data_IF_923266974395
#
_entry.id   IF_923266974395
#
_cell.length_a   1.000
_cell.length_b   1.000
_cell.length_c   1.000
_cell.angle_alpha   90.00
_cell.angle_beta   90.00
_cell.angle_gamma   90.00
#
_symmetry.space_group_name_H-M   'P 1'
#
loop_
_entity.id
_entity.type
_entity.pdbx_description
1 polymer ?
#
# COMPACT_ATOMS: atom_id res chain seq x y z
N UNK A 1 -34.53 9.82 -22.96
CA UNK A 1 -33.17 10.03 -24.24
C UNK A 1 -32.81 9.25 -23.48
N UNK A 2 -31.29 8.23 -23.98
CA UNK A 2 -30.18 7.49 -23.19
C UNK A 2 -29.24 8.54 -23.04
N UNK A 3 -28.73 8.91 -21.57
CA UNK A 3 -27.65 9.33 -20.60
C UNK A 3 -26.29 9.30 -21.66
N UNK A 4 -25.88 7.86 -22.31
CA UNK A 4 -24.74 7.83 -22.96
C UNK A 4 -24.61 8.83 -24.22
N UNK A 5 -25.46 9.21 -24.65
CA UNK A 5 -25.34 9.89 -25.79
C UNK A 5 -24.17 11.36 -25.71
N UNK A 6 -23.81 11.82 -24.45
CA UNK A 6 -23.68 13.27 -24.12
C UNK A 6 -22.58 13.54 -23.18
N UNK A 7 -21.55 12.64 -23.07
CA UNK A 7 -20.13 12.49 -22.17
C UNK A 7 -19.56 13.63 -23.16
N UNK A 8 -18.38 14.29 -22.42
CA UNK A 8 -17.90 14.83 -22.82
C UNK A 8 -16.50 14.28 -22.09
N UNK A 9 -15.33 13.94 -22.91
CA UNK A 9 -13.71 13.31 -22.69
C UNK A 9 -12.87 13.84 -23.01
N UNK A 10 -12.51 13.80 -21.36
CA UNK A 10 -11.41 14.54 -20.64
C UNK A 10 -10.64 13.78 -20.56
N UNK A 11 -9.14 14.53 -21.13
CA UNK A 11 -7.93 13.46 -21.02
C UNK A 11 -7.35 13.88 -19.73
N UNK A 12 -6.69 12.40 -19.24
CA UNK A 12 -5.72 12.58 -17.58
C UNK A 12 -4.90 13.05 -17.90
N UNK A 13 -4.61 14.44 -17.21
CA UNK A 13 -2.96 14.50 -16.75
C UNK A 13 -2.67 14.11 -15.15
N UNK A 14 -1.19 14.40 -14.83
CA UNK A 14 -0.83 14.63 -13.52
C UNK A 14 -1.80 14.61 -12.69
N UNK A 15 -2.39 16.05 -13.14
CA UNK A 15 -2.84 17.07 -11.90
C UNK A 15 -4.16 15.88 -11.29
N UNK A 16 -5.04 15.56 -12.08
CA UNK A 16 -5.55 14.43 -11.91
C UNK A 16 -5.24 13.38 -10.64
N UNK A 17 -3.98 13.05 -10.40
CA UNK A 17 -3.14 11.98 -10.20
C UNK A 17 -2.95 12.37 -8.63
N UNK A 18 -3.43 11.58 -7.38
CA UNK A 18 -2.48 11.35 -6.43
C UNK A 18 -1.99 10.20 -5.50
N UNK A 19 -1.07 10.86 -4.42
CA UNK A 19 -0.68 9.28 -3.85
C UNK A 19 0.53 8.50 -4.85
N UNK A 20 1.30 9.10 -5.74
CA UNK A 20 1.61 8.63 -6.87
C UNK A 20 3.20 9.50 -6.69
N UNK A 21 4.65 8.93 -7.06
CA UNK A 21 5.82 9.70 -6.97
C UNK A 21 6.31 9.70 -8.45
N UNK A 22 5.76 9.17 -9.49
CA UNK A 22 6.06 9.56 -11.07
C UNK A 22 5.50 8.86 -11.78
N UNK A 23 5.18 9.14 -13.13
CA UNK A 23 4.02 9.00 -14.27
C UNK A 23 4.91 8.31 -15.37
N UNK A 24 4.75 7.09 -15.81
CA UNK A 24 4.87 6.90 -17.13
C UNK A 24 3.99 7.32 -18.22
N UNK A 25 4.42 7.81 -19.25
CA UNK A 25 3.12 7.93 -20.69
C UNK A 25 3.56 7.17 -21.30
N UNK A 26 2.36 6.19 -21.66
CA UNK A 26 2.62 4.93 -22.13
C UNK A 26 1.50 5.00 -23.74
N UNK A 27 1.97 4.44 -24.82
CA UNK A 27 0.40 4.03 -25.98
C UNK A 27 -0.37 4.02 -25.47
N UNK A 28 -1.20 3.69 -24.36
CA UNK A 28 -2.29 3.23 -23.80
C UNK A 28 -2.43 4.55 -22.71
N UNK A 29 -2.39 5.39 -22.48
CA UNK A 29 -2.84 6.35 -21.35
C UNK A 29 -1.54 6.67 -20.43
N UNK A 30 -1.64 6.71 -18.91
CA UNK A 30 -0.24 7.25 -17.89
C UNK A 30 -0.42 6.16 -16.97
N UNK A 31 0.53 5.54 -16.69
CA UNK A 31 1.37 4.52 -15.73
C UNK A 31 1.36 5.68 -14.39
N UNK A 32 0.80 5.12 -13.55
CA UNK A 32 1.28 6.23 -12.00
C UNK A 32 2.04 4.86 -11.70
N UNK A 33 2.98 5.30 -11.26
CA UNK A 33 4.59 4.53 -9.95
C UNK A 33 4.84 5.21 -9.00
N UNK A 34 4.41 3.95 -7.81
CA UNK A 34 4.60 4.71 -6.29
C UNK A 34 6.44 4.47 -6.09
N UNK A 35 7.41 4.36 -6.86
CA UNK A 35 8.64 4.95 -6.83
C UNK A 35 9.58 6.17 -8.00
N UNK A 36 9.94 6.45 -7.84
CA UNK A 36 10.71 8.08 -8.87
C UNK A 36 11.48 7.08 -9.90
N UNK A 37 11.48 7.21 -11.04
CA UNK A 37 12.71 6.69 -11.72
C UNK A 37 13.70 6.39 -12.00
N UNK A 38 14.43 6.78 -11.04
CA UNK A 38 15.78 6.98 -10.82
C UNK A 38 16.02 5.62 -9.72
N UNK A 39 14.99 5.29 -8.50
CA UNK A 39 14.99 4.42 -7.89
C UNK A 39 14.72 3.07 -8.44
N UNK A 40 13.57 3.35 -9.49
CA UNK A 40 13.15 1.87 -10.23
C UNK A 40 14.63 1.58 -10.93
N UNK A 41 15.19 2.31 -11.10
CA UNK A 41 16.30 1.80 -12.03
C UNK A 41 17.31 0.82 -10.91
N UNK A 42 16.84 1.06 -9.54
CA UNK A 42 17.92 0.17 -8.75
C UNK A 42 17.20 -1.37 -8.27
N UNK A 43 15.74 -1.44 -8.92
CA UNK A 43 14.51 -2.62 -7.97
C UNK A 43 15.76 -4.22 -8.62
N UNK A 44 15.74 -4.92 -7.81
CA UNK A 44 16.73 -5.76 -8.05
C UNK A 44 16.14 -6.78 -8.71
N UNK A 45 14.53 -7.28 -8.92
CA UNK A 45 13.46 -8.20 -9.40
C UNK A 45 12.37 -7.59 -9.37
N UNK A 46 11.01 -8.59 -9.79
CA UNK A 46 10.36 -8.46 -10.59
C UNK A 46 8.94 -8.27 -9.67
N UNK A 47 9.25 -8.59 -8.21
CA UNK A 47 8.17 -8.74 -7.25
C UNK A 47 8.10 -7.29 -6.71
N UNK A 48 9.39 -6.63 -6.51
CA UNK A 48 9.76 -5.18 -6.61
C UNK A 48 8.71 -4.24 -7.50
N UNK A 49 9.27 -4.60 -8.90
CA UNK A 49 8.61 -3.84 -10.22
C UNK A 49 7.23 -4.41 -10.69
N UNK A 50 7.10 -5.33 -10.03
CA UNK A 50 5.29 -5.50 -9.97
C UNK A 50 4.65 -4.56 -8.80
N UNK A 51 4.85 -4.75 -7.64
CA UNK A 51 4.13 -3.97 -6.39
C UNK A 51 4.02 -2.10 -6.75
N UNK A 52 5.35 -1.51 -6.78
CA UNK A 52 5.46 -0.44 -7.07
C UNK A 52 4.80 -0.01 -8.12
N UNK A 53 4.56 -0.57 -9.19
CA UNK A 53 3.51 0.00 -10.50
C UNK A 53 1.69 -0.24 -10.04
N UNK A 54 2.03 -1.30 -8.54
CA UNK A 54 0.23 -1.54 -8.64
C UNK A 54 0.12 0.14 -7.94
N UNK A 55 -1.19 0.13 -8.03
CA UNK A 55 -1.63 2.17 -7.23
C UNK A 55 -2.50 2.00 -6.21
N UNK A 56 -1.57 1.43 -5.13
CA UNK A 56 -2.03 1.18 -3.65
C UNK A 56 -1.69 2.32 -3.34
N UNK A 57 -3.40 2.80 -3.10
CA UNK A 57 -3.08 4.21 -2.11
C UNK A 57 -3.41 5.38 -3.48
N UNK A 58 -3.34 4.91 -4.69
CA UNK A 58 -3.14 6.22 -5.80
C UNK A 58 -4.49 6.62 -6.22
N UNK A 59 -5.04 7.38 -6.07
CA UNK A 59 -6.37 7.79 -6.72
C UNK A 59 -6.36 8.86 -7.88
N UNK A 60 -7.15 9.25 -8.65
CA UNK A 60 -8.04 10.02 -9.63
C UNK A 60 -8.53 11.29 -8.45
N UNK A 61 -8.32 12.65 -8.32
CA UNK A 61 -9.09 13.19 -7.66
C UNK A 61 -9.44 14.59 -8.67
N UNK A 62 -10.96 15.28 -8.33
CA UNK A 62 -11.19 15.68 -9.40
C UNK A 62 -12.95 16.68 -8.90
N UNK A 63 -13.02 17.48 -9.03
CA UNK A 63 -14.23 18.68 -9.21
C UNK A 63 -15.21 18.51 -9.97
N UNK A 64 -16.12 17.89 -9.90
CA UNK A 64 -17.32 17.84 -10.93
C UNK A 64 -18.28 18.58 -10.37
N UNK A 65 -19.70 18.50 -11.54
CA UNK A 65 -21.02 18.20 -11.00
C UNK A 65 -21.73 17.34 -11.74
N UNK A 66 -21.19 16.02 -12.18
CA UNK A 66 -21.05 14.93 -13.16
C UNK A 66 -22.32 14.04 -12.01
N UNK A 67 -23.48 13.49 -12.88
CA UNK A 67 -23.81 12.61 -12.12
C UNK A 67 -23.70 10.76 -12.65
N UNK A 68 -22.74 11.21 -13.84
CA UNK A 68 -21.96 10.10 -14.73
C UNK A 68 -20.89 10.35 -14.91
N UNK A 69 -20.37 9.18 -14.90
CA UNK A 69 -18.50 9.32 -14.81
C UNK A 69 -18.15 7.88 -15.09
N UNK A 70 -17.38 7.64 -16.52
CA UNK A 70 -17.07 6.41 -16.75
C UNK A 70 -15.27 6.86 -16.66
N UNK A 71 -14.48 6.02 -16.27
CA UNK A 71 -13.37 5.65 -16.12
C UNK A 71 -12.02 4.60 -16.95
N UNK A 72 -12.35 5.30 -18.25
CA UNK A 72 -11.23 4.01 -19.22
C UNK A 72 -9.88 3.81 -18.61
N UNK A 73 -9.64 2.18 -18.31
CA UNK A 73 -8.39 1.52 -18.00
C UNK A 73 -7.45 0.72 -18.65
N UNK A 74 -6.65 0.46 -18.58
CA UNK A 74 -6.27 -0.68 -18.74
C UNK A 74 -5.52 -1.52 -17.47
N UNK A 75 -6.53 -2.53 -17.18
CA UNK A 75 -5.71 -3.05 -15.86
C UNK A 75 -4.59 -4.20 -16.18
N UNK A 76 -3.93 -4.47 -15.56
CA UNK A 76 -2.85 -5.92 -15.51
C UNK A 76 -3.25 -6.84 -14.72
N UNK A 77 -3.83 -8.16 -14.35
CA UNK A 77 -4.30 -9.06 -13.98
C UNK A 77 -3.54 -10.10 -13.45
N UNK A 78 -3.00 -10.45 -11.90
CA UNK A 78 -2.50 -11.50 -12.19
C UNK A 78 -3.50 -12.93 -11.60
N UNK A 79 -2.80 -13.82 -12.52
CA UNK A 79 -3.20 -15.21 -12.40
C UNK A 79 -2.48 -16.44 -12.28
N UNK A 80 -2.55 -17.45 -11.50
CA UNK A 80 -2.11 -18.42 -11.37
C UNK A 80 -2.24 -19.61 -12.05
N UNK A 81 -1.10 -20.12 -12.81
CA UNK A 81 -1.62 -21.35 -13.77
C UNK A 81 -2.51 -22.59 -13.03
N UNK A 82 -3.38 -22.74 -13.62
CA UNK A 82 -3.89 -23.75 -13.08
C UNK A 82 -5.30 -23.68 -11.64
N UNK A 83 -5.30 -22.18 -11.11
CA UNK A 83 -6.12 -22.01 -11.07
C UNK A 83 -7.19 -20.76 -11.48
N UNK A 84 -8.41 -20.88 -10.84
CA UNK A 84 -9.52 -19.26 -11.01
C UNK A 84 -8.70 -18.77 -11.09
N UNK A 85 -9.23 -17.51 -12.28
CA UNK A 85 -8.72 -16.09 -12.53
C UNK A 85 -9.20 -15.66 -11.02
N UNK A 86 -8.66 -14.82 -10.44
CA UNK A 86 -8.88 -14.04 -9.32
C UNK A 86 -10.55 -12.55 -9.85
N UNK A 87 -11.06 -12.19 -8.70
CA UNK A 87 -12.21 -11.19 -9.08
C UNK A 87 -11.49 -10.03 -9.86
N UNK A 88 -12.13 -9.55 -10.80
CA UNK A 88 -11.87 -7.96 -11.11
C UNK A 88 -11.55 -6.83 -9.96
N UNK A 89 -10.35 -6.51 -10.23
CA UNK A 89 -10.26 -5.33 -9.34
C UNK A 89 -11.35 -4.08 -9.00
N UNK A 90 -11.78 -3.92 -7.96
CA UNK A 90 -12.72 -2.65 -7.60
C UNK A 90 -11.72 -1.29 -7.63
N UNK A 91 -12.72 -0.68 -8.15
CA UNK A 91 -12.60 1.01 -8.17
C UNK A 91 -13.83 1.87 -6.77
N UNK A 92 -13.39 2.38 -6.13
CA UNK A 92 -13.90 3.16 -5.05
C UNK A 92 -13.82 4.63 -5.73
N UNK A 93 -15.22 5.07 -5.97
CA UNK A 93 -15.22 6.25 -5.72
C UNK A 93 -15.90 6.97 -4.48
N UNK A 94 -15.44 7.72 -3.69
CA UNK A 94 -15.85 8.75 -3.43
C UNK A 94 -16.28 10.13 -3.44
N UNK A 95 -17.25 10.53 -3.16
CA UNK A 95 -17.78 11.83 -3.53
C UNK A 95 -17.50 12.37 -1.82
N UNK A 96 -16.78 13.72 -1.43
CA UNK A 96 -16.43 14.50 -0.48
C UNK A 96 -15.71 13.78 0.72
N UNK A 97 -15.27 12.72 0.22
CA UNK A 97 -14.34 11.77 1.36
C UNK A 97 -15.21 10.47 2.04
N UNK A 98 -16.96 10.17 1.05
CA UNK A 98 -17.78 8.95 1.41
C UNK A 98 -17.82 8.26 0.39
N UNK A 99 -17.49 6.59 0.44
CA UNK A 99 -17.90 6.15 -0.61
C UNK A 99 -18.94 5.93 -1.07
N UNK A 100 -19.38 6.40 -2.24
CA UNK A 100 -20.50 6.46 -2.90
C UNK A 100 -21.03 5.69 -4.14
N UNK A 101 -20.13 5.09 -4.63
CA UNK A 101 -20.27 4.12 -5.84
C UNK A 101 -18.86 3.18 -5.73
N UNK A 102 -19.13 2.12 -6.58
CA UNK A 102 -18.36 0.67 -6.27
C UNK A 102 -18.02 0.22 -8.04
N UNK A 103 -17.36 0.11 -9.19
CA UNK A 103 -17.21 -0.56 -9.81
C UNK A 103 -15.73 -1.48 -10.22
N UNK A 104 -16.15 -2.37 -11.27
CA UNK A 104 -15.09 -3.39 -12.06
C UNK A 104 -14.44 -3.16 -13.23
N UNK A 105 -13.53 -3.91 -14.24
CA UNK A 105 -13.35 -3.30 -15.05
C UNK A 105 -13.14 -4.83 -15.47
N UNK A 106 -13.81 -5.42 -16.32
CA UNK A 106 -13.81 -6.68 -17.05
C UNK A 106 -12.67 -6.58 -17.79
N UNK A 107 -12.07 -7.97 -18.04
CA UNK A 107 -11.10 -7.77 -19.46
C UNK A 107 -9.28 -7.02 -19.25
N UNK A 108 -8.58 -6.76 -19.71
CA UNK A 108 -7.34 -6.25 -19.55
C UNK A 108 -6.34 -6.81 -19.60
N UNK A 109 -4.90 -6.69 -19.78
CA UNK A 109 -3.59 -7.64 -19.48
C UNK A 109 -3.96 -8.49 -18.50
N UNK A 110 -2.94 -9.61 -19.17
CA UNK A 110 -2.75 -11.04 -17.57
C UNK A 110 -1.62 -11.65 -17.77
N UNK A 111 -0.82 -11.00 -16.24
CA UNK A 111 0.30 -12.22 -15.92
C UNK A 111 0.08 -13.44 -15.34
N UNK A 112 0.52 -13.92 -16.21
CA UNK A 112 -0.09 -15.55 -15.91
C UNK A 112 1.36 -16.10 -15.21
N UNK A 113 1.38 -16.34 -13.56
CA UNK A 113 2.46 -16.80 -12.88
C UNK A 113 2.31 -18.52 -13.36
N UNK A 114 3.43 -18.73 -13.79
CA UNK A 114 3.81 -20.16 -14.33
C UNK A 114 4.53 -20.79 -13.12
N UNK A 115 5.11 -20.09 -12.37
CA UNK A 115 5.69 -21.16 -10.93
C UNK A 115 6.00 -20.29 -9.95
N UNK A 116 5.20 -20.39 -9.58
CA UNK A 116 5.34 -19.27 -7.19
C UNK A 116 6.79 -19.61 -6.96
N UNK A 117 7.51 -20.43 -7.01
CA UNK A 117 8.85 -20.66 -6.02
C UNK A 117 9.43 -19.44 -7.10
N UNK A 118 10.10 -20.01 -8.47
CA UNK A 118 11.30 -18.67 -9.25
C UNK A 118 10.04 -17.86 -10.04
N UNK A 119 9.20 -17.53 -9.53
CA UNK A 119 8.28 -16.49 -9.10
C UNK A 119 8.40 -15.89 -10.78
N UNK A 120 8.32 -16.83 -12.24
CA UNK A 120 8.42 -16.69 -13.79
C UNK A 120 6.74 -16.33 -14.08
N UNK A 121 6.72 -15.25 -14.98
CA UNK A 121 5.28 -15.59 -15.28
C UNK A 121 5.23 -15.12 -16.68
N UNK A 122 4.23 -15.31 -17.96
CA UNK A 122 3.78 -15.10 -18.70
C UNK A 122 3.00 -14.29 -19.24
N UNK A 123 3.05 -12.61 -19.90
CA UNK A 123 2.32 -11.73 -20.48
C UNK A 123 1.36 -11.80 -21.23
N UNK A 124 -0.05 -11.92 -21.27
CA UNK A 124 -1.30 -11.71 -22.44
C UNK A 124 -1.22 -10.44 -22.46
N UNK A 125 -1.64 -9.75 -23.79
CA UNK A 125 -2.63 -8.66 -23.73
C UNK A 125 -3.55 -8.63 -23.68
N UNK A 126 -4.27 -7.49 -23.15
CA UNK A 126 -6.09 -7.90 -23.45
C UNK A 126 -6.38 -6.44 -24.28
N UNK A 127 -7.49 -5.86 -23.79
CA UNK A 127 -8.55 -5.11 -24.24
C UNK A 127 -8.66 -3.86 -23.11
N UNK A 128 -8.35 -2.90 -22.85
CA UNK A 128 -8.46 -1.50 -22.04
C UNK A 128 -10.48 -2.04 -21.70
N UNK A 129 -10.93 -1.68 -20.89
CA UNK A 129 -11.95 -1.59 -20.69
C UNK A 129 -12.79 -0.28 -19.94
N UNK A 130 -13.69 -0.02 -19.16
CA UNK A 130 -14.35 0.99 -18.48
C UNK A 130 -14.91 0.75 -17.17
N UNK A 131 -14.43 1.63 -16.34
CA UNK A 131 -15.38 1.79 -14.77
C UNK A 131 -16.65 2.33 -14.56
N UNK A 132 -17.39 1.89 -14.99
CA UNK A 132 -18.80 2.95 -14.70
C UNK A 132 -19.67 3.03 -13.41
N UNK A 133 -19.97 4.34 -13.15
CA UNK A 133 -20.32 5.34 -12.05
C UNK A 133 -21.87 5.57 -12.90
N UNK A 134 -22.74 5.94 -11.93
CA UNK A 134 -24.03 6.40 -12.45
C UNK A 134 -24.69 6.77 -11.12
N UNK A 135 -26.07 7.64 -11.46
CA UNK A 135 -26.87 7.85 -10.10
C UNK A 135 -26.04 8.80 -9.10
N UNK A 136 -24.77 9.85 -9.06
CA UNK A 136 -24.19 10.35 -8.37
C UNK A 136 -24.86 11.54 -8.25
N UNK A 137 -24.36 12.37 -6.61
CA UNK A 137 -25.61 13.34 -6.59
C UNK A 137 -25.29 14.38 -7.14
N UNK A 138 -26.21 15.30 -7.33
CA UNK A 138 -26.33 16.32 -8.60
C UNK A 138 -25.17 17.24 -7.84
N UNK A 139 -24.81 18.83 -8.48
CA UNK A 139 -24.54 19.93 -8.15
C UNK A 139 -22.79 19.28 -7.97
N UNK A 140 -22.16 20.68 -7.58
CA UNK A 140 -20.57 20.59 -7.79
C UNK A 140 -20.10 19.80 -6.39
N UNK A 141 -19.12 19.02 -6.37
CA UNK A 141 -18.52 17.90 -5.31
C UNK A 141 -17.24 17.87 -5.84
N UNK A 142 -16.58 17.34 -4.51
CA UNK A 142 -14.81 16.92 -4.91
C UNK A 142 -15.37 14.61 -5.29
N UNK A 143 -14.61 14.43 -6.17
CA UNK A 143 -14.43 12.99 -6.74
C UNK A 143 -13.38 12.71 -5.98
N UNK A 144 -13.26 11.23 -5.49
CA UNK A 144 -12.06 10.12 -5.90
C UNK A 144 -12.43 9.49 -6.00
N UNK A 145 -11.45 8.52 -7.25
CA UNK A 145 -11.25 7.26 -7.01
C UNK A 145 -10.38 6.45 -7.21
N UNK A 146 -10.68 5.69 -5.92
CA UNK A 146 -9.35 4.63 -5.90
C UNK A 146 -9.25 3.74 -6.38
N UNK A 147 -8.14 3.71 -7.14
CA UNK A 147 -7.40 2.50 -7.99
C UNK A 147 -7.36 1.33 -7.04
N UNK A 148 -7.64 0.22 -8.12
CA UNK A 148 -7.47 -1.23 -7.64
C UNK A 148 -5.87 -1.67 -7.14
N UNK A 149 -5.60 -1.82 -5.62
CA UNK A 149 -4.24 -1.87 -5.22
C UNK A 149 -3.81 -3.29 -6.08
N UNK A 150 -3.97 -4.17 -6.06
CA UNK A 150 -3.76 -5.25 -6.52
C UNK A 150 -3.30 -5.66 -7.66
N UNK A 151 -3.86 -4.54 -8.78
CA UNK A 151 -3.30 -4.61 -10.15
C UNK A 151 -2.82 -3.26 -11.14
N UNK A 152 -2.16 -3.73 -11.41
CA UNK A 152 -1.57 -2.74 -12.61
C UNK A 152 -2.05 -2.03 -13.32
N UNK A 153 -2.59 -0.57 -13.01
CA UNK A 153 -3.67 0.02 -14.10
C UNK A 153 -3.10 1.20 -14.67
N UNK A 154 -2.94 1.04 -15.56
CA UNK A 154 -2.77 2.38 -16.84
C UNK A 154 -4.56 2.82 -17.03
N UNK A 155 -4.45 4.23 -16.23
CA UNK A 155 -5.40 4.99 -16.88
C UNK A 155 -5.16 5.78 -17.85
N UNK A 156 -6.15 5.83 -18.92
CA UNK A 156 -6.75 6.49 -20.47
C UNK A 156 -7.51 7.57 -20.11
N UNK A 157 -8.34 7.70 -19.63
CA UNK A 157 -9.71 8.90 -20.23
C UNK A 157 -10.68 8.87 -19.13
N UNK A 158 -11.33 10.02 -18.81
CA UNK A 158 -12.13 10.35 -18.31
C UNK A 158 -13.37 10.52 -19.02
N UNK A 159 -14.75 9.94 -18.88
CA UNK A 159 -15.57 10.53 -19.34
C UNK A 159 -16.81 10.84 -18.67
N UNK A 160 -17.75 11.68 -18.55
CA UNK A 160 -18.42 12.63 -17.96
C UNK A 160 -20.00 13.45 -18.50
N UNK A 161 -20.97 13.18 -17.56
CA UNK A 161 -21.93 14.39 -18.51
C UNK A 161 -22.16 15.73 -17.93
N UNK A 162 -20.97 16.06 -16.82
CA UNK A 162 -20.34 17.43 -16.82
C UNK A 162 -19.10 17.48 -16.98
N UNK A 163 -18.69 18.67 -17.68
CA UNK A 163 -17.34 19.35 -17.06
C UNK A 163 -16.20 19.10 -15.95
N UNK A 164 -14.96 18.61 -15.89
CA UNK A 164 -14.00 18.05 -14.71
C UNK A 164 -13.28 19.43 -14.63
N UNK A 165 -12.65 19.50 -13.47
CA UNK A 165 -11.34 19.96 -12.84
C UNK A 165 -10.72 19.25 -12.15
N UNK A 166 -9.12 19.35 -12.08
CA UNK A 166 -9.02 18.60 -10.93
C UNK A 166 -8.88 18.96 -10.00
N UNK A 167 -8.67 18.45 -8.67
CA UNK A 167 -9.04 18.73 -7.41
C UNK A 167 -8.23 19.86 -6.78
N UNK A 168 -8.80 20.66 -6.45
CA UNK A 168 -7.61 22.19 -5.61
C UNK A 168 -7.17 20.98 -4.80
N UNK A 169 -5.62 21.70 -4.67
CA UNK A 169 -5.22 21.60 -3.12
C UNK A 169 -5.76 22.09 -1.48
N UNK A 170 -5.86 21.09 -1.08
CA UNK A 170 -7.07 21.58 0.24
C UNK A 170 -6.14 21.53 1.59
N UNK A 171 -4.87 21.70 1.30
CA UNK A 171 -4.19 21.55 2.52
C UNK A 171 -4.19 20.65 3.53
N UNK A 172 -4.45 19.54 2.94
CA UNK A 172 -4.16 17.97 3.79
C UNK A 172 -2.91 17.89 4.42
N UNK A 173 -1.88 17.57 5.65
CA UNK A 173 -1.28 17.06 5.59
C UNK A 173 -0.87 15.43 5.06
N UNK A 174 0.73 15.65 3.97
CA UNK A 174 1.05 14.61 3.34
C UNK A 174 1.40 13.70 4.57
N UNK A 175 0.72 11.94 4.39
CA UNK A 175 1.19 11.79 4.96
C UNK A 175 2.00 10.20 4.19
N UNK A 176 3.19 9.87 4.53
CA UNK A 176 4.06 9.31 3.28
C UNK A 176 4.53 8.13 4.63
N UNK A 177 3.69 6.84 3.89
CA UNK A 177 4.16 6.01 4.75
C UNK A 177 4.93 4.80 3.84
N UNK A 178 5.59 3.85 4.13
CA UNK A 178 6.53 2.57 3.83
C UNK A 178 6.06 1.40 4.60
N UNK A 179 5.93 0.06 3.72
CA UNK A 179 5.75 -0.85 4.38
C UNK A 179 5.57 -1.91 3.47
N UNK A 180 5.19 -2.96 4.08
CA UNK A 180 5.00 -4.76 3.42
C UNK A 180 3.97 -4.58 2.63
N UNK A 181 3.81 -6.48 2.11
CA UNK A 181 2.19 -6.36 1.73
C UNK A 181 1.16 -6.13 2.54
N UNK A 182 1.16 -6.05 3.81
CA UNK A 182 -0.02 -5.73 4.58
C UNK A 182 -0.40 -4.19 4.36
N UNK A 183 0.90 -3.36 4.33
CA UNK A 183 0.53 -1.94 3.72
C UNK A 183 0.10 -1.50 2.78
N UNK A 184 0.45 -2.59 1.60
CA UNK A 184 0.20 -2.66 0.16
C UNK A 184 -1.42 -3.31 0.11
N UNK A 185 -2.13 -3.68 1.25
CA UNK A 185 -3.58 -4.51 0.86
C UNK A 185 -3.36 -5.71 0.73
N UNK A 186 -2.61 -6.46 0.84
CA UNK A 186 -2.88 -7.66 0.42
C UNK A 186 -4.24 -8.58 1.47
N UNK A 187 -4.92 -9.61 1.18
CA UNK A 187 -6.30 -10.03 1.35
C UNK A 187 -7.09 -8.94 1.84
N UNK A 188 -6.54 -7.21 1.69
CA UNK A 188 -8.08 -6.47 1.35
C UNK A 188 -8.65 -6.46 0.12
N UNK A 189 -9.98 -6.29 0.45
CA UNK A 189 -11.31 -6.48 -0.70
C UNK A 189 -11.19 -5.09 -1.47
N UNK A 190 -11.40 -3.85 -0.96
CA UNK A 190 -11.31 -2.49 -1.42
C UNK A 190 -9.99 -1.42 -1.39
N UNK A 191 -9.86 -0.88 -2.34
CA UNK A 191 -8.55 0.28 -2.80
C UNK A 191 -9.19 1.68 -1.25
N UNK A 192 -10.40 1.64 -0.79
CA UNK A 192 -10.17 2.47 0.32
C UNK A 192 -10.41 2.43 1.68
N UNK A 193 -9.88 0.76 1.63
CA UNK A 193 -10.40 0.08 2.70
C UNK A 193 -9.15 -0.73 3.06
N UNK A 194 -7.91 -0.54 2.83
CA UNK A 194 -6.61 -1.21 2.60
C UNK A 194 -6.54 -0.32 3.96
N UNK A 195 -5.35 -0.92 5.05
CA UNK A 195 -5.63 0.32 6.51
C UNK A 195 -5.03 1.24 6.31
N UNK A 196 -4.13 1.23 5.12
CA UNK A 196 -3.33 2.95 5.21
C UNK A 196 -4.43 4.46 4.72
N UNK A 197 -5.42 3.75 3.57
CA UNK A 197 -6.46 4.49 3.11
C UNK A 197 -7.49 4.69 4.09
N UNK A 198 -7.87 3.79 4.86
CA UNK A 198 -8.84 3.91 5.82
C UNK A 198 -8.20 4.76 7.01
N UNK A 199 -6.83 4.73 7.42
CA UNK A 199 -6.49 5.48 8.44
C UNK A 199 -6.17 6.69 7.85
N UNK A 200 -5.89 7.01 6.85
CA UNK A 200 -5.90 8.39 5.83
C UNK A 200 -6.96 9.23 6.00
N UNK A 201 -7.89 8.43 5.45
CA UNK A 201 -9.43 8.78 5.39
C UNK A 201 -9.75 9.53 7.20
N UNK A 202 -9.71 8.57 7.71
CA UNK A 202 -10.35 8.98 9.13
C UNK A 202 -9.32 10.23 9.62
N UNK A 203 -7.90 10.39 9.57
CA UNK A 203 -7.02 11.06 9.81
C UNK A 203 -7.28 12.65 8.89
N UNK A 204 -7.78 12.96 7.85
CA UNK A 204 -8.01 14.01 7.24
C UNK A 204 -6.56 14.27 6.88
N UNK A 205 -5.65 12.94 6.12
CA UNK A 205 -4.27 13.47 5.33
C UNK A 205 -4.12 12.75 4.33
N UNK A 206 -3.65 13.36 3.27
CA UNK A 206 -3.07 12.75 1.78
C UNK A 206 -2.04 11.40 2.22
N UNK A 207 -2.72 10.88 1.47
CA UNK A 207 -2.26 9.60 1.76
C UNK A 207 -0.72 9.07 0.38
N UNK A 208 0.07 8.85 0.46
CA UNK A 208 1.12 8.72 -0.33
C UNK A 208 1.57 7.20 0.11
N UNK A 209 1.55 5.81 -0.57
CA UNK A 209 1.79 4.61 0.34
C UNK A 209 2.78 3.98 -0.57
N UNK A 210 4.27 3.69 0.16
CA UNK A 210 5.36 3.46 -0.19
C UNK A 210 5.03 1.73 0.36
N UNK A 211 3.79 0.99 0.88
CA UNK A 211 3.93 -0.56 0.83
C UNK A 211 3.82 -1.18 -0.31
N UNK A 212 4.97 -1.95 -0.14
CA UNK A 212 5.53 -3.33 -1.19
C UNK A 212 4.88 -4.81 -0.78
N UNK A 213 4.44 -5.31 -1.63
CA UNK A 213 4.18 -6.77 -1.41
C UNK A 213 5.41 -7.67 -1.28
N UNK A 214 5.82 -7.75 -0.16
CA UNK A 214 6.83 -8.80 0.33
C UNK A 214 8.48 -8.16 -0.32
N UNK A 215 8.44 -6.68 0.03
CA UNK A 215 9.83 -6.28 -0.53
C UNK A 215 9.87 -4.98 0.44
N UNK A 216 9.45 -5.08 1.81
CA UNK A 216 9.87 -4.40 3.08
C UNK A 216 11.40 -4.49 3.30
N UNK A 217 12.35 -4.74 2.52
CA UNK A 217 13.77 -5.13 2.85
C UNK A 217 14.85 -4.02 3.55
N UNK A 218 13.87 -2.88 3.95
CA UNK A 218 15.35 -1.71 4.05
C UNK A 218 16.15 -1.43 3.43
N UNK A 219 15.31 -1.41 1.81
CA UNK A 219 16.02 -0.64 0.47
C UNK A 219 17.22 0.66 0.63
N UNK A 220 17.92 0.72 0.61
CA UNK A 220 18.65 2.08 0.23
C UNK A 220 18.00 2.99 -0.78
N UNK A 221 17.61 2.44 -1.93
CA UNK A 221 17.07 3.33 -2.94
C UNK A 221 15.52 3.88 -2.56
N UNK A 222 14.79 2.94 -1.38
CA UNK A 222 13.41 3.26 -1.17
C UNK A 222 13.32 4.25 0.11
N UNK A 223 14.58 4.06 0.85
CA UNK A 223 14.83 5.43 2.21
C UNK A 223 15.60 6.77 0.90
N UNK A 224 16.20 6.64 0.23
CA UNK A 224 16.01 7.67 -0.17
C UNK A 224 15.32 8.23 -1.16
N UNK A 225 14.12 7.57 -1.96
CA UNK A 225 12.81 8.11 -2.40
C UNK A 225 12.27 8.78 -1.27
N UNK A 226 11.99 7.95 -0.22
CA UNK A 226 11.25 8.83 0.71
C UNK A 226 12.33 10.60 1.47
N UNK A 227 13.17 10.06 1.35
CA UNK A 227 14.05 11.42 1.78
C UNK A 227 13.58 12.60 0.35
N UNK A 228 13.48 12.08 -0.39
CA UNK A 228 13.28 13.33 -1.66
C UNK A 228 11.77 13.51 -1.50
N UNK A 229 11.03 12.67 -0.64
CA UNK A 229 9.46 13.25 -1.11
C UNK A 229 8.85 14.04 -0.30
N UNK A 230 8.49 15.14 -0.55
CA UNK A 230 7.61 16.05 0.56
C UNK A 230 6.70 15.10 1.47
N UNK A 231 6.94 15.23 2.66
CA UNK A 231 5.83 14.71 3.38
C UNK A 231 5.45 15.44 4.77
N UNK A 232 4.80 16.00 5.59
CA UNK A 232 4.58 16.51 6.52
C UNK A 232 4.52 15.11 8.02
N UNK A 233 4.03 13.78 7.41
CA UNK A 233 4.11 12.93 8.42
C UNK A 233 4.86 11.89 8.02
N UNK A 234 5.73 11.22 8.38
CA UNK A 234 6.35 10.12 7.65
C UNK A 234 5.85 8.76 8.58
N UNK A 235 5.81 7.51 8.17
CA UNK A 235 5.57 6.46 9.07
C UNK A 235 6.32 5.29 8.46
N UNK A 236 7.55 4.31 9.01
CA UNK A 236 8.08 3.44 8.16
C UNK A 236 7.67 1.93 9.20
N UNK A 237 7.16 0.93 8.53
CA UNK A 237 6.90 -0.29 9.37
C UNK A 237 7.67 -1.35 8.74
N UNK A 238 8.80 -1.90 8.92
CA UNK A 238 9.53 -2.69 8.51
C UNK A 238 9.51 -3.68 9.82
N UNK A 239 10.23 -5.27 9.22
CA UNK A 239 10.67 -6.39 9.74
C UNK A 239 9.74 -7.54 9.08
N UNK A 240 8.36 -7.97 8.81
CA UNK A 240 7.82 -9.11 8.21
C UNK A 240 8.56 -9.53 7.13
N UNK A 241 9.21 -8.86 6.28
CA UNK A 241 10.01 -8.79 4.64
C UNK A 241 11.42 -9.35 5.45
N UNK A 242 11.81 -8.93 6.03
CA UNK A 242 13.33 -9.55 6.48
C UNK A 242 13.12 -10.94 6.69
N UNK A 243 12.31 -11.09 7.59
CA UNK A 243 12.06 -12.45 8.73
C UNK A 243 11.47 -13.44 7.49
N UNK A 244 10.44 -13.30 6.51
CA UNK A 244 9.53 -13.91 5.68
C UNK A 244 11.46 -14.41 4.75
N UNK A 245 11.92 -13.87 4.26
CA UNK A 245 13.27 -14.10 3.62
C UNK A 245 14.33 -14.72 3.95
N UNK A 246 14.70 -14.45 5.35
CA UNK A 246 15.57 -14.91 5.86
C UNK A 246 16.80 -13.67 4.96
N UNK A 247 16.47 -12.88 4.90
CA UNK A 247 17.13 -11.83 4.39
C UNK A 247 18.42 -10.97 5.36
N UNK A 248 18.35 -10.58 6.48
CA UNK A 248 19.46 -10.58 7.24
C UNK A 248 19.67 -11.14 7.92
N UNK A 249 20.57 -11.25 9.04
CA UNK A 249 21.32 -11.85 10.85
C UNK A 249 21.05 -10.25 10.92
N UNK A 250 20.25 -10.61 12.34
CA UNK A 250 20.74 -9.49 13.55
C UNK A 250 21.43 -8.30 13.31
N UNK A 251 22.90 -8.49 13.20
CA UNK A 251 24.25 -7.92 12.68
C UNK A 251 23.88 -6.74 12.06
N UNK A 252 23.29 -7.27 10.81
CA UNK A 252 23.27 -6.65 9.46
C UNK A 252 21.48 -5.94 9.63
N UNK A 253 20.98 -6.17 10.33
CA UNK A 253 19.45 -5.91 10.68
C UNK A 253 19.75 -4.55 11.34
N UNK A 254 20.05 -4.35 12.30
CA UNK A 254 20.38 -3.09 13.17
C UNK A 254 20.92 -1.94 12.15
N UNK A 255 21.64 -1.91 12.19
CA UNK A 255 22.71 -0.92 11.17
C UNK A 255 22.01 -0.62 9.98
N UNK A 256 21.15 -1.49 9.05
CA UNK A 256 20.66 -0.96 8.06
C UNK A 256 19.01 -0.02 8.68
N UNK A 257 18.63 -0.49 9.66
CA UNK A 257 17.58 0.43 10.09
C UNK A 257 18.33 1.85 10.71
N UNK A 258 19.44 1.65 11.13
CA UNK A 258 19.64 2.80 11.50
C UNK A 258 20.49 4.19 10.53
N UNK A 259 20.83 3.32 9.20
CA UNK A 259 20.95 3.89 7.69
C UNK A 259 19.99 4.10 7.29
N UNK A 260 18.40 3.26 7.09
CA UNK A 260 17.29 3.95 6.61
C UNK A 260 16.76 5.28 7.59
N UNK A 261 16.60 5.25 8.63
CA UNK A 261 16.32 6.47 9.28
C UNK A 261 17.60 7.22 9.28
N UNK A 262 18.38 7.68 9.33
CA UNK A 262 19.52 8.91 8.74
C UNK A 262 19.06 8.98 7.56
N UNK A 263 19.31 8.06 6.59
CA UNK A 263 18.42 8.82 5.27
C UNK A 263 17.70 9.70 5.11
N UNK A 264 16.26 9.01 5.91
CA UNK A 264 14.97 10.15 6.37
C UNK A 264 15.29 11.14 6.60
N UNK A 265 16.35 10.97 7.71
CA UNK A 265 16.17 12.43 8.45
C UNK A 265 16.86 13.59 8.30
N UNK A 266 18.28 12.66 6.96
CA UNK A 266 19.14 13.97 6.12
C UNK A 266 17.90 14.83 4.79
N UNK A 267 16.97 14.54 4.42
CA UNK A 267 15.76 15.41 3.87
C UNK A 267 14.58 15.74 4.80
N UNK A 268 14.40 15.07 5.74
CA UNK A 268 13.29 15.42 6.86
C UNK A 268 13.92 15.24 8.31
N UNK A 269 14.31 17.07 8.39
CA UNK A 269 15.51 16.51 9.67
C UNK A 269 14.20 17.24 11.16
N UNK A 270 12.53 17.27 10.68
CA UNK A 270 11.73 17.83 11.95
C UNK A 270 10.93 17.02 11.90
N UNK A 271 10.55 16.37 10.97
CA UNK A 271 9.51 15.85 10.11
C UNK A 271 8.88 14.78 11.27
N UNK A 272 7.78 14.88 11.99
CA UNK A 272 7.48 13.63 13.13
C UNK A 272 8.03 12.46 11.91
N UNK A 273 8.30 11.12 12.21
CA UNK A 273 8.70 10.16 11.77
C UNK A 273 8.00 8.77 12.88
N UNK A 274 7.63 7.86 12.57
CA UNK A 274 7.13 7.11 13.26
C UNK A 274 7.67 5.70 12.83
N UNK A 275 8.27 5.14 13.61
CA UNK A 275 8.85 3.46 12.94
C UNK A 275 7.70 2.61 14.00
N UNK A 276 6.84 1.89 13.33
CA UNK A 276 6.11 0.65 13.34
C UNK A 276 6.77 -0.16 13.28
N UNK A 277 6.70 -1.68 14.48
CA UNK A 277 6.98 -2.72 14.11
C UNK A 277 6.08 -3.78 13.85
N UNK A 278 6.22 -4.89 13.51
CA UNK A 278 5.49 -5.62 12.50
C UNK A 278 4.24 -5.96 13.86
N UNK A 279 3.37 -6.57 13.07
CA UNK A 279 1.41 -6.89 14.14
C UNK A 279 2.12 -8.55 14.24
N UNK A 280 1.08 -9.11 15.32
CA UNK A 280 1.08 -10.40 15.22
C UNK A 280 1.24 -11.26 13.81
N UNK A 281 1.84 -11.93 13.93
CA UNK A 281 2.30 -13.28 12.76
C UNK A 281 2.68 -14.47 13.56
N UNK A 282 1.68 -15.35 14.14
CA UNK A 282 1.54 -16.36 14.89
C UNK A 282 2.99 -17.34 13.90
N UNK A 283 2.84 -17.40 12.67
CA UNK A 283 3.54 -17.90 12.01
C UNK A 283 5.03 -17.77 12.16
N UNK A 284 5.42 -16.13 12.43
CA UNK A 284 6.85 -15.99 12.30
C UNK A 284 7.08 -14.94 13.87
N UNK A 285 6.34 -15.37 14.69
CA UNK A 285 6.43 -14.94 16.08
C UNK A 285 7.80 -15.42 17.16
N UNK A 286 8.22 -16.51 16.91
CA UNK A 286 9.12 -17.40 17.45
C UNK A 286 9.82 -18.53 16.17
N UNK A 287 9.65 -18.65 15.06
CA UNK A 287 10.59 -19.13 13.94
C UNK A 287 10.75 -18.41 12.77
N UNK A 288 12.37 -17.93 12.49
CA UNK A 288 12.30 -17.68 11.27
C UNK A 288 12.04 -18.18 10.22
N UNK A 289 12.35 -17.47 8.89
CA UNK A 289 12.55 -18.01 8.09
C UNK A 289 13.28 -18.89 7.19
N UNK A 290 13.60 -19.08 6.15
CA UNK A 290 12.13 -19.06 5.30
C UNK A 290 10.56 -19.13 5.09
N UNK A 291 9.97 -18.83 4.49
CA UNK A 291 8.18 -18.94 4.45
C UNK A 291 8.75 -19.40 3.27
N UNK A 292 7.50 -20.43 3.78
CA UNK A 292 7.53 -21.68 2.19
C UNK A 292 5.86 -21.47 2.04
N UNK A 293 5.27 -21.47 0.81
CA UNK A 293 3.78 -22.21 0.45
C UNK A 293 3.43 -23.52 1.41
N UNK A 294 2.31 -23.29 1.75
CA UNK A 294 1.83 -25.04 2.12
C UNK A 294 0.54 -25.00 1.13
N UNK A 295 0.03 -25.78 0.86
CA UNK A 295 -0.98 -26.73 -0.11
C UNK A 295 -1.46 -27.79 0.88
N UNK A 296 -1.02 -28.26 2.07
CA UNK A 296 -1.20 -29.43 2.85
C UNK A 296 -2.97 -29.63 2.56
N UNK A 297 -3.40 -28.79 3.15
CA UNK A 297 -4.93 -28.49 3.13
C UNK A 297 -5.87 -28.07 1.69
N UNK A 298 -5.17 -28.12 1.49
CA UNK A 298 -5.99 -27.47 -0.62
C UNK A 298 -5.87 -26.07 -0.52
N UNK A 299 -5.55 -25.16 0.48
CA UNK A 299 -5.62 -24.02 0.51
C UNK A 299 -4.15 -23.16 0.37
N UNK A 300 -3.67 -22.43 -0.14
CA UNK A 300 -2.88 -21.76 -0.50
C UNK A 300 -2.64 -20.81 1.32
N UNK A 301 -1.51 -21.39 2.05
CA UNK A 301 -1.39 -20.75 3.21
C UNK A 301 0.52 -20.69 3.00
N UNK A 302 0.91 -20.17 4.04
CA UNK A 302 2.26 -20.14 4.20
C UNK A 302 3.03 -20.35 5.51
N UNK A 303 4.24 -21.24 5.56
CA UNK A 303 4.75 -21.73 6.86
C UNK A 303 6.23 -21.25 6.92
N UNK A 304 6.61 -20.98 8.32
CA UNK A 304 7.60 -20.74 8.66
C UNK A 304 8.41 -21.80 8.77
N UNK A 305 9.93 -22.16 7.77
CA UNK A 305 10.63 -23.23 8.01
C UNK A 305 12.03 -23.43 8.45
N UNK A 306 12.09 -22.15 8.76
CA UNK A 306 13.65 -22.20 9.91
C UNK A 306 13.80 -22.88 11.22
N UNK A 307 14.54 -22.75 11.84
CA UNK A 307 15.15 -23.64 12.98
C UNK A 307 14.96 -22.21 13.95
N UNK A 308 13.87 -22.31 15.26
CA UNK A 308 13.83 -21.29 16.44
C UNK A 308 15.46 -21.44 17.19
N UNK A 309 15.97 -22.35 17.42
CA UNK A 309 17.71 -22.53 17.96
C UNK A 309 18.71 -22.02 16.90
N UNK A 310 18.20 -21.44 15.83
CA UNK A 310 19.20 -20.77 15.10
C UNK A 310 19.10 -19.37 15.39
N UNK A 311 17.91 -18.68 16.06
CA UNK A 311 18.09 -17.42 16.78
C UNK A 311 19.51 -17.13 17.92
N UNK A 312 19.63 -17.93 18.23
CA UNK A 312 21.07 -17.67 19.18
C UNK A 312 22.28 -17.37 17.72
N UNK A 313 22.25 -17.58 16.37
CA UNK A 313 22.95 -17.32 15.64
C UNK A 313 22.71 -16.25 14.85
N UNK A 314 21.63 -15.30 15.27
CA UNK A 314 21.41 -13.94 14.76
C UNK A 314 20.24 -14.20 13.56
N UNK A 315 19.20 -15.11 13.56
CA UNK A 315 18.28 -15.31 12.91
C UNK A 315 16.92 -14.45 13.47
N UNK A 316 16.42 -13.76 12.75
CA UNK A 316 15.46 -13.26 13.09
C UNK A 316 13.71 -13.51 13.28
N UNK A 317 13.31 -13.55 14.45
CA UNK A 317 11.80 -13.58 14.51
C UNK A 317 11.03 -12.32 14.19
N UNK A 318 9.61 -12.04 14.44
CA UNK A 318 9.17 -11.07 15.19
C UNK A 318 9.04 -10.63 16.10
N UNK A 319 9.09 -11.15 17.43
CA UNK A 319 9.43 -10.98 18.63
C UNK A 319 10.64 -9.95 18.50
N UNK A 320 11.60 -10.43 18.29
CA UNK A 320 13.38 -10.36 18.23
C UNK A 320 13.27 -8.70 17.63
N UNK A 321 12.64 -8.47 16.27
CA UNK A 321 12.58 -7.01 15.23
C UNK A 321 11.98 -6.11 16.36
N UNK A 322 10.90 -6.69 17.13
CA UNK A 322 10.02 -5.92 17.86
C UNK A 322 10.89 -5.21 19.37
N UNK A 323 11.26 -5.72 19.89
CA UNK A 323 12.12 -5.72 21.07
C UNK A 323 13.17 -4.82 20.00
N UNK A 324 14.15 -5.20 19.07
CA UNK A 324 15.20 -4.29 17.96
C UNK A 324 14.47 -3.16 17.93
N UNK A 325 13.60 -3.09 17.09
CA UNK A 325 13.05 -1.26 16.80
C UNK A 325 13.19 -0.45 18.08
N UNK A 326 12.18 -1.53 18.75
CA UNK A 326 11.83 -0.08 19.98
C UNK A 326 13.11 -0.05 20.98
N UNK A 327 14.10 -0.77 20.72
CA UNK A 327 15.77 -0.23 21.33
C UNK A 327 15.79 0.90 21.11
N UNK A 328 16.00 0.69 19.74
CA UNK A 328 16.66 1.86 18.05
C UNK A 328 15.79 3.11 18.71
N UNK A 329 14.68 3.39 18.88
CA UNK A 329 13.73 4.37 18.76
C UNK A 329 14.27 4.69 20.58
N UNK A 330 14.29 3.93 21.42
CA UNK A 330 14.10 4.59 22.97
C UNK A 330 15.67 5.42 22.83
N UNK A 331 16.88 4.18 22.48
CA UNK A 331 18.08 4.92 22.15
C UNK A 331 17.90 6.92 21.47
N UNK A 332 17.34 6.82 19.93
CA UNK A 332 17.67 7.50 19.67
C UNK A 332 16.81 8.74 19.57
N UNK A 333 15.42 8.58 20.76
CA UNK A 333 14.78 9.88 21.02
C UNK A 333 14.92 10.50 21.85
N UNK A 334 16.22 10.28 22.29
CA UNK A 334 16.86 11.21 23.31
C UNK A 334 17.90 12.52 22.78
N UNK A 335 18.14 12.06 21.34
CA UNK A 335 18.72 13.21 20.36
C UNK A 335 17.63 13.73 19.62
N UNK A 336 16.44 12.85 18.91
CA UNK A 336 15.32 13.26 18.40
C UNK A 336 14.21 13.02 18.67
N UNK A 337 13.75 14.22 18.94
CA UNK A 337 12.18 14.02 19.77
C UNK A 337 10.99 14.04 19.04
N UNK A 338 11.54 13.82 17.08
CA UNK A 338 10.45 13.57 16.44
C UNK A 338 10.58 12.18 16.11
N UNK A 339 11.30 11.28 16.58
CA UNK A 339 11.15 9.81 16.59
C UNK A 339 10.54 9.12 17.37
N UNK A 340 9.09 8.58 16.81
CA UNK A 340 8.71 7.77 17.84
C UNK A 340 8.36 6.34 16.90
N UNK A 341 8.12 5.54 18.50
CA UNK A 341 7.67 4.20 18.33
C UNK A 341 6.42 3.90 18.29
N UNK A 342 5.58 2.95 17.55
CA UNK A 342 4.70 2.33 17.94
C UNK A 342 4.31 0.44 17.84
N UNK A 343 4.49 -0.11 18.44
CA UNK A 343 4.13 -1.49 18.69
C UNK A 343 3.12 -2.12 18.05
N UNK A 344 2.92 -3.10 16.81
CA UNK A 344 2.97 -3.68 16.08
C UNK A 344 1.55 -3.92 16.91
N UNK A 345 2.01 -4.82 17.74
CA UNK A 345 0.80 -5.71 18.41
C UNK A 345 -0.29 -4.72 18.95
N UNK A 346 0.21 -3.49 19.06
CA UNK A 346 -1.20 -2.35 19.71
C UNK A 346 -2.39 -2.39 18.39
N UNK A 347 -1.78 -2.39 16.82
CA UNK A 347 -2.80 -2.05 15.70
C UNK A 347 -3.05 -3.39 15.61
N UNK A 348 -2.61 -4.60 15.52
CA UNK A 348 -3.63 -5.99 15.51
C UNK A 348 -2.71 -6.89 16.52
N UNK A 349 -2.79 -7.59 17.74
CA UNK A 349 -2.67 -8.26 18.63
C UNK A 349 -3.25 -10.06 18.59
N UNK A 350 -3.23 -10.55 19.38
CA UNK A 350 -3.65 -11.67 20.05
C UNK A 350 -5.09 -12.02 19.77
N UNK A 351 -5.68 -10.35 20.97
CA UNK A 351 -7.13 -10.50 20.75
C UNK A 351 -7.63 -10.42 19.62
N UNK A 352 -7.03 -9.49 18.78
CA UNK A 352 -7.68 -9.13 17.36
C UNK A 352 -7.12 -10.20 16.25
N UNK A 353 -6.84 -11.42 16.39
CA UNK A 353 -6.15 -12.45 16.09
C UNK A 353 -7.31 -13.21 16.08
N UNK A 354 -8.19 -13.66 17.11
CA UNK A 354 -9.11 -14.72 18.09
C UNK A 354 -10.13 -14.35 17.06
N UNK A 355 -10.89 -12.55 17.11
CA UNK A 355 -11.49 -12.37 16.20
C UNK A 355 -11.60 -12.52 14.41
N UNK A 356 -10.52 -12.24 14.38
CA UNK A 356 -10.37 -11.87 12.77
C UNK A 356 -8.87 -12.83 12.30
N UNK A 357 -8.82 -13.88 12.02
CA UNK A 357 -7.54 -14.69 11.93
C UNK A 357 -6.79 -14.28 10.61
N UNK A 358 -5.30 -14.80 10.53
CA UNK A 358 -5.01 -14.68 9.07
C UNK A 358 -5.02 -15.83 8.21
N UNK A 359 -6.18 -15.87 7.09
CA UNK A 359 -6.71 -16.67 6.54
C UNK A 359 -5.58 -17.20 5.82
N UNK A 360 -4.64 -17.28 4.89
CA UNK A 360 -3.16 -17.13 4.76
C UNK A 360 -2.60 -17.71 5.86
N UNK A 361 -2.19 -17.58 7.09
CA UNK A 361 -1.66 -17.78 8.05
C UNK A 361 -0.61 -16.00 8.14
N UNK A 362 -0.63 -15.14 7.19
CA UNK A 362 0.39 -13.95 7.17
C UNK A 362 -0.54 -12.19 6.98
N UNK A 363 -1.15 -12.39 6.01
CA UNK A 363 -1.87 -11.57 6.37
C UNK A 363 -3.09 -10.89 6.79
N UNK A 364 -3.57 -9.96 7.50
CA UNK A 364 -4.61 -9.92 7.79
C UNK A 364 -6.18 -9.57 6.78
N UNK A 365 -6.97 -10.46 7.52
CA UNK A 365 -8.58 -10.36 7.18
C UNK A 365 -8.78 -9.09 6.52
N UNK A 366 -9.88 -9.49 5.19
CA UNK A 366 -10.44 -7.76 5.20
C UNK A 366 -11.26 -7.02 6.40
N UNK A 367 -11.70 -7.69 7.32
CA UNK A 367 -12.00 -7.16 8.73
C UNK A 367 -10.97 -6.67 9.55
N UNK A 368 -9.89 -7.75 9.17
CA UNK A 368 -8.25 -7.11 9.86
C UNK A 368 -7.58 -6.12 9.41
N UNK A 369 -7.58 -5.94 8.53
CA UNK A 369 -7.41 -4.00 7.48
C UNK A 369 -8.27 -3.02 8.45
N UNK A 370 -9.69 -3.27 8.24
CA UNK A 370 -10.42 -2.35 9.15
C UNK A 370 -9.86 -2.15 10.81
N UNK A 371 -9.63 -3.11 11.42
CA UNK A 371 -9.34 -2.97 12.60
C UNK A 371 -7.56 -2.46 12.85
N UNK A 372 -6.16 -2.60 11.93
CA UNK A 372 -5.56 -1.95 11.83
C UNK A 372 -5.80 -0.23 11.13
N UNK A 373 -6.68 -0.49 10.65
CA UNK A 373 -6.69 0.91 10.52
C UNK A 373 -7.22 1.95 11.20
N UNK A 374 -8.58 1.95 11.64
CA UNK A 374 -8.89 2.26 12.82
C UNK A 374 -7.97 2.33 14.13
N UNK A 375 -7.10 1.37 14.70
CA UNK A 375 -6.66 1.20 15.28
C UNK A 375 -5.17 2.39 15.32
N UNK A 376 -4.78 2.17 14.32
CA UNK A 376 -4.15 3.50 13.87
C UNK A 376 -4.46 4.74 14.01
N UNK A 377 -5.73 4.96 13.31
CA UNK A 377 -6.13 6.11 13.16
C UNK A 377 -6.11 6.69 14.62
N UNK A 378 -6.68 5.70 15.73
CA UNK A 378 -6.64 6.11 16.97
C UNK A 378 -5.50 6.77 17.84
N UNK A 379 -4.66 5.56 17.38
CA UNK A 379 -3.48 5.87 18.08
C UNK A 379 -2.50 6.86 17.38
N UNK A 380 -2.45 7.12 16.24
CA UNK A 380 -1.48 8.30 15.60
C UNK A 380 -2.24 9.55 14.94
N UNK A 381 -2.85 9.15 15.01
CA UNK A 381 -3.81 10.75 14.29
C UNK A 381 -4.61 11.60 15.37
N UNK A 382 -5.13 10.83 16.64
CA UNK A 382 -6.24 11.38 17.53
C UNK A 382 -5.52 11.85 18.81
N UNK A 383 -5.89 12.52 19.46
CA UNK A 383 -5.40 12.77 20.82
C UNK A 383 -4.21 13.08 21.03
N UNK A 384 -3.10 12.19 21.88
CA UNK A 384 -1.54 12.84 21.69
C UNK A 384 -0.86 11.79 21.01
N UNK A 385 -1.47 11.47 19.99
CA UNK A 385 -1.07 10.96 19.00
C UNK A 385 0.39 11.04 18.30
N UNK A 386 1.48 10.52 17.50
CA UNK A 386 2.73 11.42 17.25
C UNK A 386 2.10 12.26 15.71
N UNK A 387 1.07 12.37 15.00
CA UNK A 387 0.54 12.94 14.39
C UNK A 387 -0.41 13.96 14.26
N UNK A 388 -1.07 13.50 15.56
CA UNK A 388 -2.20 14.73 16.22
C UNK A 388 -1.36 16.21 15.32
N UNK A 389 -2.66 16.73 15.38
CA UNK A 389 -2.94 18.16 15.05
C UNK A 389 -1.77 18.75 16.29
N UNK A 390 -0.63 19.88 16.37
CA UNK A 390 -0.53 20.73 17.18
C UNK A 390 -1.70 21.83 17.57
N UNK A 391 -2.36 21.67 19.00
CA UNK A 391 -3.24 22.37 19.37
C UNK A 391 -3.09 23.56 19.21
#
# INVERSE_FOLDING_TARGET
MSTEQNLITTPITVGFLRGHLDVEETAHGLLPHRLPTWARRQIPDDRLAVAEAQPSGVRLAFRTAATTVHLDTLPTKRVYRGFPPPPDGVYDLLVDGRLTAQATVAGGNLRTITDMQAQTAEFTPGPAGTAHFADLPAGVKNIEIWLPHAEITKVIALRTDAPVEPAPDNGRRVWLHHGSSISHGSNAVFPSTIWPALAANTGGVELINLGFGGSAMADPFTARAMRDTPADLISVKLGINVVNSDAMRLRAFVPAIHGFLDTIREGHPTTPLLLVSPILCPTHENTPGPLMPDLSDGSLKFKATGDPAETAAGRLTLTIVREVLADIVKQRSTEDPNLHYLDGLDLYGENDHDEFPHPDAIHPSPEGHVRIGENFAKLVFSGNGPFAPTA
#
